data_IF_876657275884
#
_entry.id   IF_876657275884
#
_cell.length_a   1.000
_cell.length_b   1.000
_cell.length_c   1.000
_cell.angle_alpha   90.00
_cell.angle_beta   90.00
_cell.angle_gamma   90.00
#
_symmetry.space_group_name_H-M   'P 1'
#
loop_
_entity.id
_entity.type
_entity.pdbx_description
1 polymer ?
#
# COMPACT_ATOMS: atom_id res chain seq x y z
N UNK A 1 6.49 10.11 -1.48
CA UNK A 1 7.81 9.63 -1.12
C UNK A 1 9.05 11.03 -1.72
N UNK A 2 9.25 10.59 -2.52
CA UNK A 2 10.52 11.18 -3.20
C UNK A 2 10.08 12.66 -3.01
N UNK A 3 9.31 13.40 -3.56
CA UNK A 3 9.04 14.77 -3.32
C UNK A 3 8.76 15.13 -1.76
N UNK A 4 8.62 14.37 -0.29
CA UNK A 4 8.58 14.69 1.05
C UNK A 4 9.85 15.05 1.44
N UNK A 5 10.91 13.81 0.97
CA UNK A 5 12.05 13.87 1.15
C UNK A 5 12.97 14.94 0.19
N UNK A 6 12.57 15.33 -0.29
CA UNK A 6 13.43 16.34 -1.28
C UNK A 6 14.61 15.92 -1.88
N UNK A 7 13.85 14.62 -2.74
CA UNK A 7 15.15 13.17 -3.33
C UNK A 7 14.69 13.33 -4.75
N UNK A 8 14.40 14.37 -4.98
CA UNK A 8 14.08 13.61 -6.80
C UNK A 8 15.43 14.49 -8.01
N UNK A 9 15.96 15.78 -7.30
CA UNK A 9 17.10 15.80 -8.34
C UNK A 9 17.91 14.69 -8.04
N UNK A 10 18.17 13.52 -6.88
CA UNK A 10 18.75 12.72 -6.87
C UNK A 10 18.47 11.77 -7.46
N UNK A 11 17.56 11.29 -8.06
CA UNK A 11 17.49 10.46 -9.09
C UNK A 11 17.00 10.23 -10.26
N UNK A 12 17.98 9.34 -10.76
CA UNK A 12 18.12 9.20 -12.10
C UNK A 12 16.98 8.33 -13.16
N UNK A 13 16.11 7.83 -12.52
CA UNK A 13 14.77 6.97 -12.56
C UNK A 13 13.82 6.88 -11.70
N UNK A 14 13.02 7.20 -12.01
CA UNK A 14 11.71 6.99 -11.51
C UNK A 14 10.80 6.49 -12.08
N UNK A 15 10.32 5.46 -11.90
CA UNK A 15 9.36 4.33 -12.59
C UNK A 15 7.67 4.41 -11.45
N UNK A 16 7.02 4.50 -11.93
CA UNK A 16 5.58 5.02 -11.20
C UNK A 16 4.52 3.85 -12.23
N UNK A 17 4.62 2.36 -11.27
CA UNK A 17 3.68 1.39 -11.54
C UNK A 17 1.92 1.95 -11.72
N UNK A 18 1.41 1.76 -12.89
CA UNK A 18 -0.07 1.97 -12.96
C UNK A 18 -0.99 1.39 -12.13
N UNK A 19 -0.19 -0.27 -12.50
CA UNK A 19 -1.24 -1.54 -11.89
C UNK A 19 -1.33 -1.62 -10.54
N UNK A 20 -1.17 -0.67 -9.31
CA UNK A 20 -1.89 -0.63 -8.13
C UNK A 20 -2.29 0.42 -7.82
N UNK A 21 -2.31 0.86 -7.08
CA UNK A 21 -2.92 2.28 -6.65
C UNK A 21 -3.40 3.42 -7.60
N UNK A 22 -2.41 3.22 -8.63
CA UNK A 22 -3.21 3.81 -10.08
C UNK A 22 -4.41 3.59 -10.75
N UNK A 23 -4.86 2.17 -10.37
CA UNK A 23 -5.83 1.26 -10.77
C UNK A 23 -6.11 0.94 -12.27
N UNK A 24 -4.93 0.93 -13.12
CA UNK A 24 -4.69 1.13 -14.50
C UNK A 24 -3.48 0.07 -15.25
N UNK A 25 -3.32 0.19 -15.72
CA UNK A 25 -1.97 -0.54 -16.69
C UNK A 25 -0.98 0.16 -17.16
N UNK A 26 0.21 -0.46 -17.28
CA UNK A 26 1.39 0.05 -17.55
C UNK A 26 2.28 0.99 -16.76
N UNK A 27 2.95 1.86 -16.96
CA UNK A 27 4.11 2.22 -15.57
C UNK A 27 4.45 3.46 -16.53
N UNK A 28 4.59 4.80 -15.94
CA UNK A 28 5.77 6.12 -16.11
C UNK A 28 7.05 5.39 -15.66
N UNK A 29 7.79 6.05 -16.57
CA UNK A 29 9.77 6.46 -16.56
C UNK A 29 9.91 7.84 -16.56
N UNK A 30 9.82 8.27 -15.15
CA UNK A 30 10.64 10.12 -15.24
C UNK A 30 12.41 9.83 -15.24
N UNK A 31 12.99 10.55 -15.73
CA UNK A 31 14.25 10.69 -15.90
C UNK A 31 14.76 11.54 -16.94
N UNK A 32 16.13 12.01 -17.49
CA UNK A 32 16.63 12.97 -17.97
C UNK A 32 16.31 12.95 -19.49
N UNK A 33 16.06 13.91 -20.43
CA UNK A 33 15.91 13.54 -21.63
C UNK A 33 16.81 12.76 -22.40
N UNK A 34 18.15 12.71 -22.18
CA UNK A 34 19.18 12.09 -22.50
C UNK A 34 18.88 10.34 -22.48
N UNK A 35 18.51 10.27 -21.13
CA UNK A 35 18.21 8.79 -20.65
C UNK A 35 16.95 7.93 -21.93
N UNK A 36 16.11 9.01 -21.63
CA UNK A 36 14.89 8.99 -22.65
C UNK A 36 15.15 8.27 -23.55
N UNK A 37 16.07 9.14 -24.47
CA UNK A 37 16.29 8.91 -25.75
C UNK A 37 17.13 7.63 -26.08
N UNK A 38 17.90 7.32 -25.11
CA UNK A 38 18.54 6.13 -25.26
C UNK A 38 18.26 4.94 -25.17
N UNK A 39 17.35 4.97 -23.67
CA UNK A 39 15.90 4.23 -23.65
C UNK A 39 14.85 3.50 -24.66
N UNK A 40 14.45 4.90 -25.67
CA UNK A 40 13.66 4.61 -26.69
C UNK A 40 14.38 3.94 -27.64
N UNK A 41 15.81 4.16 -27.87
CA UNK A 41 16.83 3.63 -29.01
C UNK A 41 17.56 2.07 -28.50
N UNK A 42 17.50 1.92 -27.52
CA UNK A 42 18.58 0.35 -26.87
C UNK A 42 17.59 -0.33 -26.15
N UNK A 43 16.52 0.04 -25.87
CA UNK A 43 15.73 -0.67 -24.86
C UNK A 43 14.80 -2.00 -25.62
N UNK A 44 15.41 -2.98 -25.71
CA UNK A 44 14.84 -4.26 -26.70
C UNK A 44 13.35 -4.19 -26.23
N UNK A 45 13.13 -4.62 -24.88
CA UNK A 45 12.09 -4.55 -24.37
C UNK A 45 10.39 -3.43 -24.52
N UNK A 46 11.15 -2.27 -24.88
CA UNK A 46 10.49 -1.41 -24.79
C UNK A 46 9.90 -1.30 -26.92
N UNK A 47 11.36 -1.58 -27.69
CA UNK A 47 11.35 -1.54 -29.35
C UNK A 47 10.18 -2.71 -29.84
N UNK A 48 10.36 -3.84 -28.59
CA UNK A 48 9.57 -5.20 -29.48
C UNK A 48 8.32 -5.57 -28.07
N UNK A 49 8.11 -4.66 -28.00
CA UNK A 49 6.86 -4.68 -27.14
C UNK A 49 5.62 -3.87 -27.84
N UNK A 50 4.17 -4.62 -27.69
CA UNK A 50 2.99 -3.85 -28.17
C UNK A 50 2.77 -1.99 -27.52
N UNK A 51 2.67 -1.36 -27.55
CA UNK A 51 1.91 -0.20 -27.52
C UNK A 51 1.03 -0.66 -26.53
N UNK A 52 -0.01 0.00 -25.05
CA UNK A 52 -1.00 -0.34 -24.11
C UNK A 52 -1.60 0.31 -25.19
N UNK A 53 -3.18 -0.07 -25.59
CA UNK A 53 -4.47 0.59 -26.40
C UNK A 53 -4.70 1.97 -26.07
N UNK A 54 -4.99 2.57 -26.98
CA UNK A 54 -5.31 4.04 -26.70
C UNK A 54 -6.51 4.23 -25.55
N UNK A 55 -7.46 3.26 -25.13
CA UNK A 55 -8.03 2.89 -24.03
C UNK A 55 -7.51 3.60 -23.24
N UNK A 56 -6.28 3.02 -22.73
CA UNK A 56 -5.28 2.82 -21.59
C UNK A 56 -4.72 4.09 -21.10
N UNK A 57 -4.23 4.60 -22.12
CA UNK A 57 -3.72 5.98 -22.58
C UNK A 57 -5.62 7.13 -21.64
N UNK A 58 -6.56 7.30 -22.19
CA UNK A 58 -7.56 7.91 -22.13
C UNK A 58 -7.44 7.26 -20.41
N UNK A 59 -7.74 6.12 -20.08
CA UNK A 59 -8.05 6.41 -18.80
C UNK A 59 -6.55 6.85 -17.78
N UNK A 60 -5.50 6.01 -18.31
CA UNK A 60 -4.12 6.81 -16.95
C UNK A 60 -4.47 8.46 -17.44
N UNK A 61 -4.62 9.29 -18.20
CA UNK A 61 -4.89 10.82 -18.25
C UNK A 61 -6.32 11.16 -17.25
N UNK A 62 -7.27 10.21 -17.22
CA UNK A 62 -8.31 10.32 -16.53
C UNK A 62 -8.16 10.38 -15.03
N UNK A 63 -7.35 9.07 -14.48
CA UNK A 63 -6.78 9.19 -13.44
C UNK A 63 -5.52 10.41 -13.04
N UNK A 64 -4.83 10.17 -13.89
CA UNK A 64 -3.61 11.37 -12.99
C UNK A 64 -4.44 12.74 -12.71
N UNK A 65 -5.77 13.27 -13.74
CA UNK A 65 -6.57 14.40 -13.16
C UNK A 65 -7.28 14.48 -12.43
N UNK A 66 -7.92 13.07 -11.89
CA UNK A 66 -8.34 12.76 -10.53
C UNK A 66 -7.12 13.10 -9.20
N UNK A 67 -6.37 12.20 -9.56
CA UNK A 67 -5.32 12.54 -8.50
C UNK A 67 -5.09 13.71 -8.04
N UNK A 68 -4.75 14.96 -8.95
CA UNK A 68 -4.63 16.10 -8.74
C UNK A 68 -6.07 17.35 -8.45
N UNK A 69 -6.97 16.31 -8.40
CA UNK A 69 -8.43 17.46 -8.21
C UNK A 69 -8.49 17.54 -6.24
N UNK A 70 -9.41 18.37 -5.97
CA UNK A 70 -9.75 19.00 -5.06
C UNK A 70 -10.23 17.71 -3.97
N UNK A 71 -11.37 17.15 -4.53
CA UNK A 71 -11.30 15.85 -3.79
C UNK A 71 -10.47 14.62 -3.49
N UNK A 72 -9.56 14.19 -4.31
CA UNK A 72 -8.63 13.65 -4.24
C UNK A 72 -7.53 13.96 -2.74
N UNK A 73 -7.25 15.48 -2.99
CA UNK A 73 -5.95 15.93 -1.49
C UNK A 73 -7.78 15.87 0.08
N UNK A 74 -8.50 16.36 -0.27
CA UNK A 74 -9.54 16.19 0.57
C UNK A 74 -9.20 14.19 1.19
N UNK A 75 -9.39 13.46 0.12
CA UNK A 75 -9.56 11.87 0.81
C UNK A 75 -7.71 11.49 1.71
N UNK A 76 -7.10 12.45 0.42
CA UNK A 76 -5.74 11.90 1.18
C UNK A 76 -5.38 11.92 2.88
N UNK A 77 -6.02 13.97 2.99
CA UNK A 77 -6.13 14.07 4.13
C UNK A 77 -6.84 13.59 5.66
N UNK A 78 -8.13 12.81 4.93
CA UNK A 78 -8.96 11.59 5.82
C UNK A 78 -7.93 10.70 5.68
N UNK A 79 -7.34 10.25 5.06
CA UNK A 79 -6.86 8.75 5.20
C UNK A 79 -5.40 9.04 6.01
N UNK A 80 -4.72 10.46 5.71
CA UNK A 80 -3.53 10.53 6.84
C UNK A 80 -4.20 10.32 8.58
N UNK A 81 -5.30 10.96 8.47
CA UNK A 81 -5.96 11.05 9.95
C UNK A 81 -6.34 9.71 10.37
N UNK A 82 -6.58 8.93 9.64
CA UNK A 82 -7.04 7.49 10.02
C UNK A 82 -5.80 6.88 9.94
N UNK A 83 -4.37 6.76 9.89
CA UNK A 83 -3.20 6.08 9.92
C UNK A 83 -2.97 6.77 11.20
N UNK A 84 -3.13 8.27 11.72
CA UNK A 84 -2.40 8.36 12.70
C UNK A 84 -3.31 8.04 14.11
N UNK A 85 -4.72 8.11 14.16
CA UNK A 85 -5.55 7.29 14.70
C UNK A 85 -5.24 6.02 14.75
N UNK A 86 -4.35 4.84 13.93
CA UNK A 86 -4.40 3.71 13.84
C UNK A 86 -3.36 3.11 14.41
N UNK A 87 -2.09 3.95 14.51
CA UNK A 87 -0.69 3.80 14.59
C UNK A 87 -1.20 4.45 16.45
N UNK A 88 -1.41 5.24 17.11
CA UNK A 88 -2.13 5.94 18.12
C UNK A 88 -2.72 4.92 18.89
N UNK A 89 -3.71 4.13 18.52
CA UNK A 89 -4.75 3.29 18.99
C UNK A 89 -4.27 1.68 19.00
N UNK A 90 -3.14 1.22 18.44
CA UNK A 90 -2.40 0.17 18.25
C UNK A 90 -1.28 0.29 19.11
N UNK A 91 -0.80 1.40 19.29
CA UNK A 91 0.18 1.88 20.55
C UNK A 91 -0.40 1.78 21.76
N UNK A 92 -2.08 2.61 22.02
CA UNK A 92 -2.60 1.87 23.80
C UNK A 92 -2.30 0.89 24.11
N UNK A 93 -2.86 -0.73 22.51
CA UNK A 93 -3.07 -1.82 22.86
C UNK A 93 -1.66 -2.37 23.45
N UNK A 94 -0.64 -1.62 23.02
CA UNK A 94 0.72 -2.60 23.01
C UNK A 94 1.23 -3.25 22.18
N UNK A 95 0.01 -2.96 20.92
CA UNK A 95 0.32 -3.94 19.87
C UNK A 95 1.91 -3.16 18.82
N UNK A 96 2.88 -3.40 18.53
CA UNK A 96 3.86 -2.95 18.30
C UNK A 96 3.93 -2.76 15.88
N UNK A 97 4.32 -1.86 15.45
CA UNK A 97 4.35 -1.79 14.37
C UNK A 97 5.99 -0.58 14.51
N UNK A 98 6.83 -1.13 13.03
CA UNK A 98 7.54 0.07 12.32
C UNK A 98 7.23 0.59 11.33
N UNK A 99 5.17 0.50 11.37
CA UNK A 99 4.40 1.27 9.80
C UNK A 99 4.21 2.57 10.33
N UNK A 100 4.87 3.82 9.08
CA UNK A 100 4.15 5.15 9.01
C UNK A 100 3.52 5.44 7.85
N UNK A 101 2.67 4.45 7.17
CA UNK A 101 1.96 5.12 5.98
C UNK A 101 0.30 3.90 6.17
N UNK A 102 -0.35 4.38 5.21
CA UNK A 102 -1.88 3.97 5.33
C UNK A 102 -1.64 1.91 4.99
N UNK A 103 -0.33 1.06 4.61
CA UNK A 103 -0.14 -0.04 4.73
C UNK A 103 0.66 -0.26 5.81
N UNK A 104 -0.02 -0.83 7.28
CA UNK A 104 0.41 -1.26 8.43
C UNK A 104 0.76 -2.62 8.79
N UNK A 105 1.64 -3.00 9.09
CA UNK A 105 2.22 -4.34 9.25
C UNK A 105 2.84 -4.75 10.66
N UNK A 106 1.45 -5.80 11.20
CA UNK A 106 1.42 -6.39 12.83
C UNK A 106 2.57 -7.64 12.71
N UNK A 107 3.70 -7.76 12.75
CA UNK A 107 4.04 -9.18 13.21
C UNK A 107 3.53 -10.27 14.57
N UNK A 108 3.77 -10.96 13.71
CA UNK A 108 3.12 -12.31 14.90
C UNK A 108 4.22 -13.13 15.03
N UNK A 109 4.90 -13.69 13.84
CA UNK A 109 6.10 -14.29 14.17
C UNK A 109 5.99 -15.87 13.22
N UNK A 110 4.53 -16.29 13.69
CA UNK A 110 4.45 -17.44 13.49
C UNK A 110 2.93 -17.85 12.08
N UNK A 111 3.32 -18.50 11.48
CA UNK A 111 2.60 -19.06 10.32
C UNK A 111 1.12 -19.66 10.79
N UNK A 112 0.99 -20.39 11.63
CA UNK A 112 -0.02 -21.18 12.15
C UNK A 112 -1.10 -20.10 13.07
N UNK A 113 -0.42 -19.16 13.89
CA UNK A 113 -0.79 -18.15 14.60
C UNK A 113 -1.81 -17.36 13.75
N UNK A 114 -1.20 -16.51 12.25
CA UNK A 114 -1.45 -15.90 11.69
C UNK A 114 -2.79 -16.59 11.05
N UNK A 115 -2.59 -17.69 10.50
CA UNK A 115 -4.11 -18.38 9.64
C UNK A 115 -5.18 -18.67 10.79
N UNK A 116 -5.10 -19.19 11.88
CA UNK A 116 -6.38 -18.86 13.11
C UNK A 116 -6.82 -17.57 13.38
N UNK A 117 -6.09 -16.67 13.64
CA UNK A 117 -6.19 -15.32 13.81
C UNK A 117 -6.84 -14.52 12.30
N UNK A 118 -6.54 -15.05 11.61
CA UNK A 118 -6.99 -14.32 10.07
C UNK A 118 -8.72 -15.05 9.80
N UNK A 119 -8.46 -16.29 10.24
CA UNK A 119 -9.45 -16.97 10.28
C UNK A 119 -10.60 -16.56 11.33
N UNK A 120 -10.68 -16.15 12.54
CA UNK A 120 -11.68 -15.97 13.49
C UNK A 120 -11.62 -14.34 12.82
N UNK A 121 -10.78 -13.37 12.53
CA UNK A 121 -11.17 -11.88 12.11
C UNK A 121 -12.34 -11.99 11.07
N UNK A 122 -12.07 -12.76 10.43
CA UNK A 122 -13.02 -12.91 9.29
C UNK A 122 -14.44 -13.38 9.51
N UNK A 123 -14.44 -14.11 10.51
CA UNK A 123 -15.76 -14.75 10.89
C UNK A 123 -16.50 -13.86 11.51
N UNK A 124 -15.88 -12.81 12.48
CA UNK A 124 -16.11 -11.27 13.13
C UNK A 124 -16.80 -10.20 11.57
N UNK A 125 -16.59 -10.72 10.57
CA UNK A 125 -16.69 -9.88 9.40
C UNK A 125 -15.17 -8.46 9.36
N UNK A 126 -14.19 -9.05 10.10
CA UNK A 126 -13.07 -8.42 9.35
C UNK A 126 -12.08 -8.95 8.69
N UNK A 127 -12.06 -8.22 7.08
CA UNK A 127 -11.34 -8.86 6.23
C UNK A 127 -9.21 -8.48 6.30
N UNK A 128 -8.63 -9.00 6.62
CA UNK A 128 -7.21 -8.92 6.88
C UNK A 128 -6.44 -9.51 6.43
N UNK A 129 -5.60 -9.83 5.64
CA UNK A 129 -4.63 -10.31 4.94
C UNK A 129 -3.18 -11.43 5.85
N UNK A 130 -3.49 -12.30 6.08
CA UNK A 130 -1.91 -12.89 6.55
C UNK A 130 -0.67 -13.16 5.28
N UNK A 131 0.13 -12.16 5.81
CA UNK A 131 1.31 -12.61 5.03
C UNK A 131 2.05 -13.75 5.69
N UNK A 132 3.19 -14.86 4.86
CA UNK A 132 3.58 -15.64 5.78
C UNK A 132 4.62 -16.04 4.55
N UNK A 133 5.83 -17.08 5.57
CA UNK A 133 6.52 -17.94 4.62
C UNK A 133 6.17 -18.76 3.34
N UNK A 134 6.53 -18.23 2.01
CA UNK A 134 7.95 -17.96 1.88
C UNK A 134 8.01 -16.07 1.36
N UNK A 135 7.11 -15.54 1.29
CA UNK A 135 6.54 -13.77 0.73
C UNK A 135 7.00 -13.14 2.12
N UNK A 136 7.58 -13.82 3.37
CA UNK A 136 8.14 -13.11 4.09
C UNK A 136 9.50 -14.02 4.92
N UNK A 137 10.27 -13.50 5.51
CA UNK A 137 11.85 -14.10 5.72
C UNK A 137 11.23 -15.13 7.15
N UNK A 138 11.48 -15.96 7.29
CA UNK A 138 11.28 -17.28 8.57
C UNK A 138 11.23 -16.25 9.89
N UNK A 139 9.72 -16.70 10.78
CA UNK A 139 9.92 -16.20 11.60
C UNK A 139 9.18 -14.47 12.20
N UNK A 140 8.77 -14.49 10.81
CA UNK A 140 8.75 -12.84 10.71
C UNK A 140 6.75 -12.84 10.21
N UNK A 141 6.15 -13.94 10.14
CA UNK A 141 4.87 -13.89 9.16
C UNK A 141 4.13 -12.77 10.01
N UNK A 142 3.15 -11.71 9.42
CA UNK A 142 2.36 -10.61 9.89
C UNK A 142 1.20 -10.46 9.05
N UNK A 143 -0.11 -9.56 9.93
CA UNK A 143 -0.88 -9.05 8.96
C UNK A 143 -0.61 -7.86 8.01
N UNK A 144 -1.13 -7.61 6.85
CA UNK A 144 -1.18 -6.51 6.46
C UNK A 144 -2.26 -6.07 6.62
N UNK A 145 -2.41 -4.36 7.28
CA UNK A 145 -3.59 -3.74 7.34
C UNK A 145 -3.93 -2.85 6.45
N UNK A 146 -4.56 -2.87 5.65
CA UNK A 146 -4.84 -1.69 4.46
C UNK A 146 -5.47 -0.66 4.62
N UNK A 147 -5.43 0.59 5.13
CA UNK A 147 -6.44 1.58 5.61
C UNK A 147 -6.93 2.29 4.36
N UNK A 148 -8.31 2.50 4.27
CA UNK A 148 -8.60 3.87 2.99
C UNK A 148 -9.17 4.86 3.98
N UNK A 149 -9.37 5.84 2.78
CA UNK A 149 -10.45 6.97 3.45
C UNK A 149 -11.64 7.10 4.07
N UNK A 150 -12.18 5.59 3.44
CA UNK A 150 -13.52 5.71 3.79
C UNK A 150 -13.95 5.18 5.23
N UNK A 151 -13.27 4.23 5.93
CA UNK A 151 -13.07 3.18 6.98
C UNK A 151 -13.70 4.29 8.42
N UNK A 152 -15.10 3.82 8.72
CA UNK A 152 -14.79 4.88 9.93
C UNK A 152 -13.75 4.90 11.45
N UNK A 153 -13.74 5.64 11.72
CA UNK A 153 -12.87 5.67 13.24
C UNK A 153 -13.62 4.22 14.02
N UNK A 154 -14.71 4.20 14.02
CA UNK A 154 -14.96 2.82 15.03
C UNK A 154 -14.92 2.12 14.72
N UNK A 155 -14.58 1.51 13.46
CA UNK A 155 -14.46 0.40 12.82
C UNK A 155 -13.38 -0.15 13.14
N UNK A 156 -12.33 0.82 12.97
CA UNK A 156 -10.71 0.86 12.96
C UNK A 156 -10.59 0.73 14.42
N UNK A 157 -11.15 0.89 15.72
CA UNK A 157 -11.19 0.80 17.02
C UNK A 157 -11.47 -0.52 17.27
N UNK A 158 -12.83 -0.88 17.02
CA UNK A 158 -13.45 -2.21 16.99
C UNK A 158 -12.34 -3.36 16.71
N UNK A 159 -12.19 -3.00 15.31
CA UNK A 159 -10.84 -3.88 14.39
C UNK A 159 -9.58 -4.22 15.50
N UNK A 160 -9.23 -3.52 16.06
CA UNK A 160 -8.29 -3.43 16.72
C UNK A 160 -7.97 -3.58 17.93
N UNK A 161 -9.27 -3.94 18.46
CA UNK A 161 -10.08 -4.12 20.17
C UNK A 161 -9.99 -5.85 19.92
N UNK A 162 -10.40 -6.38 18.71
CA UNK A 162 -10.96 -7.55 18.75
C UNK A 162 -9.13 -8.33 17.75
N UNK A 163 -8.60 -7.79 17.22
CA UNK A 163 -6.89 -7.81 16.93
C UNK A 163 -6.01 -8.54 17.99
N UNK A 164 -6.29 -6.97 18.99
CA UNK A 164 -5.74 -7.42 20.22
C UNK A 164 -5.95 -8.73 21.07
N UNK A 165 -7.59 -9.13 21.06
CA UNK A 165 -7.87 -9.83 21.87
C UNK A 165 -7.42 -11.33 21.58
N UNK A 166 -7.29 -11.29 19.58
CA UNK A 166 -7.04 -12.76 18.74
C UNK A 166 -5.53 -12.79 19.42
N UNK A 167 -5.09 -11.78 19.42
CA UNK A 167 -3.18 -11.74 19.45
C UNK A 167 -3.05 -12.52 20.95
N UNK A 168 -3.67 -11.98 22.06
CA UNK A 168 -3.39 -12.38 23.34
C UNK A 168 -3.95 -14.08 23.47
N UNK A 169 -5.26 -14.33 22.80
CA UNK A 169 -6.00 -15.41 22.84
C UNK A 169 -5.04 -17.11 22.07
N UNK A 170 -5.31 -16.88 21.34
CA UNK A 170 -4.31 -17.25 20.07
C UNK A 170 -2.85 -17.52 20.41
N UNK A 171 -2.30 -19.26 20.68
CA UNK A 171 -1.27 -19.68 20.77
C UNK A 171 -0.20 -20.60 19.52
#
# INVERSE_FOLDING_TARGET
MAYNFNLIKDIDFLVIPLGKGGGSVGAFVFCEKILKEYIINKSRKFIFTTALPPVNHLWNLFILNKMESKEFAVKRKELFKRIDFTLKKLKEKGIKTNSASHIISVVTGDNRKIIKIEKNLREKGYFIYGVKEPAVPKNTARFRISLNPEISFKNIENFIEELKYELDTVF
#
